data_IF_210101668377
#
_entry.id   IF_210101668377
#
_cell.length_a   1.000
_cell.length_b   1.000
_cell.length_c   1.000
_cell.angle_alpha   90.00
_cell.angle_beta   90.00
_cell.angle_gamma   90.00
#
_symmetry.space_group_name_H-M   'P 1'
#
loop_
_entity.id
_entity.type
_entity.pdbx_description
1 polymer ?
#
# COMPACT_ATOMS: atom_id res chain seq x y z
N UNK A 1 -21.51 -10.51 12.56
CA UNK A 1 -20.47 -11.18 11.44
C UNK A 1 -20.03 -9.55 10.61
N UNK A 2 -19.28 -9.43 10.17
CA UNK A 2 -18.67 -8.41 9.51
C UNK A 2 -18.76 -9.27 7.86
N UNK A 3 -19.39 -8.53 7.26
CA UNK A 3 -19.74 -8.51 5.88
C UNK A 3 -18.57 -9.55 4.88
N UNK A 4 -19.08 -10.42 4.37
CA UNK A 4 -18.05 -10.96 3.22
C UNK A 4 -17.72 -9.91 2.82
N UNK A 5 -15.66 -9.62 2.53
CA UNK A 5 -15.29 -8.91 1.79
C UNK A 5 -15.61 -9.79 0.43
N UNK A 6 -16.51 -8.59 -0.27
CA UNK A 6 -15.63 -8.94 -2.12
C UNK A 6 -14.77 -8.29 -1.91
N UNK A 7 -13.66 -9.13 -2.09
CA UNK A 7 -12.30 -8.12 -3.21
C UNK A 7 -13.17 -8.60 -4.59
N UNK A 8 -13.19 -7.01 -5.10
CA UNK A 8 -12.72 -6.72 -6.11
C UNK A 8 -11.38 -6.31 -6.98
N UNK A 9 -10.41 -6.80 -7.57
CA UNK A 9 -9.82 -7.02 -8.10
C UNK A 9 -8.98 -5.74 -7.95
N UNK A 10 -8.46 -5.34 -7.58
CA UNK A 10 -8.16 -3.67 -7.33
C UNK A 10 -7.43 -3.07 -8.81
N UNK A 11 -7.17 -3.88 -9.14
CA UNK A 11 -6.40 -3.86 -10.42
C UNK A 11 -7.45 -2.98 -11.87
N UNK A 12 -8.49 -2.28 -11.40
CA UNK A 12 -9.47 -2.56 -12.45
C UNK A 12 -10.00 -0.72 -12.30
N UNK A 13 -9.49 0.26 -11.20
CA UNK A 13 -10.05 1.53 -11.53
C UNK A 13 -8.59 2.43 -11.67
N UNK A 14 -8.94 3.59 -12.35
CA UNK A 14 -7.85 4.46 -12.91
C UNK A 14 -6.75 4.79 -12.03
N UNK A 15 -5.50 4.73 -11.38
CA UNK A 15 -4.86 5.23 -10.92
C UNK A 15 -4.05 6.29 -11.47
N UNK A 16 -4.32 7.83 -10.42
CA UNK A 16 -3.54 8.08 -10.90
C UNK A 16 -1.77 7.47 -10.83
N UNK A 17 -1.15 7.47 -12.29
CA UNK A 17 0.36 6.81 -12.09
C UNK A 17 1.34 7.60 -11.70
N UNK A 18 1.88 6.98 -10.66
CA UNK A 18 3.31 7.64 -10.02
C UNK A 18 4.20 6.96 -11.16
N UNK A 19 5.74 7.68 -11.56
CA UNK A 19 6.58 7.66 -12.63
C UNK A 19 7.24 6.76 -12.28
N UNK A 20 7.91 6.00 -13.30
CA UNK A 20 8.73 5.31 -12.79
C UNK A 20 10.12 6.05 -12.72
N UNK A 21 10.71 5.55 -11.31
CA UNK A 21 11.83 6.26 -10.61
C UNK A 21 11.47 7.75 -9.93
N UNK A 22 10.27 7.16 -9.99
CA UNK A 22 9.92 8.82 -8.82
C UNK A 22 10.35 8.90 -7.48
N UNK A 23 10.68 9.65 -7.21
CA UNK A 23 10.64 9.99 -5.62
C UNK A 23 9.73 10.24 -5.03
N UNK A 24 9.92 9.24 -3.58
CA UNK A 24 8.79 9.15 -3.03
C UNK A 24 9.26 9.40 -1.17
N UNK A 25 8.46 9.39 -0.22
CA UNK A 25 8.70 10.30 0.96
C UNK A 25 8.45 9.65 2.09
N UNK A 26 8.77 9.33 3.61
CA UNK A 26 7.66 8.47 4.26
C UNK A 26 8.56 9.30 5.65
N UNK A 27 7.56 9.44 6.25
CA UNK A 27 7.81 10.01 8.16
C UNK A 27 7.38 8.50 8.83
N UNK A 28 7.96 7.49 9.19
CA UNK A 28 8.18 6.51 9.79
C UNK A 28 8.63 6.70 11.00
N UNK A 29 7.54 5.95 12.21
CA UNK A 29 7.72 5.97 13.83
C UNK A 29 9.57 5.71 14.19
N UNK A 30 9.84 4.64 13.68
CA UNK A 30 11.45 4.33 13.12
C UNK A 30 12.06 4.54 12.82
N UNK A 31 12.55 5.20 11.53
CA UNK A 31 13.59 5.54 10.59
C UNK A 31 13.26 6.98 10.75
N UNK A 32 12.06 7.60 10.75
CA UNK A 32 11.93 9.05 10.60
C UNK A 32 11.31 9.36 9.29
N UNK A 33 12.38 10.54 8.79
CA UNK A 33 11.84 10.92 7.46
C UNK A 33 13.14 10.00 6.50
N UNK A 34 12.27 9.68 5.47
CA UNK A 34 13.76 8.67 4.18
C UNK A 34 12.75 8.77 3.32
N UNK A 35 13.76 9.00 2.02
CA UNK A 35 13.45 9.21 0.62
C UNK A 35 13.71 7.77 -0.06
N UNK A 36 13.09 7.75 -1.54
CA UNK A 36 13.02 6.33 -1.60
C UNK A 36 12.89 6.55 -3.24
N UNK A 37 12.73 5.58 -4.41
CA UNK A 37 12.25 5.60 -5.63
C UNK A 37 11.25 4.67 -6.18
N UNK A 38 10.32 4.82 -6.56
CA UNK A 38 9.35 3.67 -7.03
C UNK A 38 10.05 3.27 -7.83
N UNK A 39 9.08 1.80 -7.58
CA UNK A 39 9.27 0.95 -8.90
C UNK A 39 8.06 0.38 -9.25
N UNK A 40 7.80 0.69 -10.59
CA UNK A 40 6.36 0.31 -11.38
C UNK A 40 6.39 -1.47 -11.35
N UNK A 41 7.18 -2.23 -11.21
CA UNK A 41 7.24 -3.44 -11.02
C UNK A 41 6.53 -3.92 -10.21
N UNK A 42 5.18 -4.41 -10.22
CA UNK A 42 4.33 -4.44 -8.60
C UNK A 42 4.65 -6.27 -8.55
N UNK A 43 4.87 -6.36 -7.46
CA UNK A 43 5.17 -7.25 -6.70
C UNK A 43 3.85 -8.44 -6.41
N UNK A 44 3.62 -9.95 -6.25
CA UNK A 44 2.53 -10.43 -6.52
C UNK A 44 3.62 -10.82 -4.82
N UNK A 45 2.50 -10.66 -3.93
CA UNK A 45 2.63 -11.00 -2.94
C UNK A 45 1.75 -12.58 -2.63
N UNK A 46 2.35 -13.38 -1.79
CA UNK A 46 0.51 -14.22 -1.69
C UNK A 46 0.58 -14.71 0.04
N UNK A 47 -0.70 -14.15 0.34
CA UNK A 47 -1.41 -14.71 1.42
C UNK A 47 -1.93 -15.98 1.40
N UNK A 48 -1.30 -16.19 2.65
CA UNK A 48 -2.68 -17.60 3.25
C UNK A 48 -2.78 -17.00 4.47
N UNK A 49 -4.56 -17.15 4.20
CA UNK A 49 -5.26 -17.03 5.86
C UNK A 49 -5.99 -17.71 5.25
N UNK A 50 -6.86 -18.15 6.72
CA UNK A 50 -8.17 -19.08 7.10
C UNK A 50 -9.62 -18.01 7.09
N UNK A 51 -10.54 -18.71 6.54
CA UNK A 51 -11.89 -18.27 6.22
C UNK A 51 -12.58 -19.58 6.43
N UNK A 52 -12.95 -19.43 7.52
CA UNK A 52 -14.44 -20.58 8.12
C UNK A 52 -13.92 -21.91 8.08
N UNK A 53 -12.22 -21.70 8.69
CA UNK A 53 -12.02 -22.83 8.88
C UNK A 53 -11.26 -23.80 7.18
N UNK A 54 -11.59 -23.18 6.64
CA UNK A 54 -10.41 -23.24 5.26
C UNK A 54 -9.71 -22.45 5.27
N UNK A 55 -8.25 -23.06 4.60
CA UNK A 55 -7.36 -22.04 4.13
C UNK A 55 -7.42 -21.55 2.99
N UNK A 56 -7.36 -20.51 2.41
CA UNK A 56 -7.60 -19.59 1.37
C UNK A 56 -6.20 -18.66 1.27
N UNK A 57 -5.63 -19.34 -0.12
CA UNK A 57 -4.25 -18.30 -0.93
C UNK A 57 -5.31 -17.52 -1.99
N UNK A 58 -4.55 -15.94 -1.24
CA UNK A 58 -5.21 -15.00 -2.33
C UNK A 58 -3.59 -14.42 -2.97
N UNK A 59 -3.44 -14.29 -4.05
CA UNK A 59 -2.47 -13.12 -4.34
C UNK A 59 -2.39 -11.34 -4.13
N UNK A 60 -1.92 -10.87 -3.78
CA UNK A 60 -2.07 -9.26 -3.55
C UNK A 60 -0.95 -8.96 -4.58
N UNK A 61 -1.01 -7.64 -5.40
CA UNK A 61 -0.51 -6.63 -5.86
C UNK A 61 0.09 -5.75 -5.63
N UNK A 62 1.40 -5.59 -5.22
CA UNK A 62 2.27 -4.06 -4.10
C UNK A 62 2.38 -3.54 -5.04
N UNK A 63 2.13 -2.35 -5.27
CA UNK A 63 3.20 -1.00 -5.20
C UNK A 63 4.85 -1.62 -4.06
N UNK A 64 5.98 -1.14 -4.86
CA UNK A 64 7.02 -1.04 -4.43
C UNK A 64 8.09 0.26 -3.96
N UNK A 65 8.72 0.44 -3.23
CA UNK A 65 9.57 1.64 -3.11
C UNK A 65 11.21 1.28 -2.94
N UNK A 66 12.34 1.13 -3.65
CA UNK A 66 13.66 0.49 -3.74
C UNK A 66 14.25 1.46 -2.89
N UNK A 67 15.28 0.66 -2.06
CA UNK A 67 16.02 1.26 -1.12
C UNK A 67 15.96 1.23 0.76
N UNK A 68 16.37 1.88 1.58
CA UNK A 68 16.64 1.82 2.59
C UNK A 68 15.06 3.09 3.25
N UNK A 69 14.47 2.64 2.63
CA UNK A 69 12.79 3.32 3.12
C UNK A 69 12.36 3.20 4.41
N UNK A 70 12.16 2.14 4.64
CA UNK A 70 11.46 1.70 6.06
C UNK A 70 11.80 0.67 6.93
N UNK A 71 11.08 0.64 7.92
CA UNK A 71 11.84 -0.57 8.66
C UNK A 71 10.36 -0.77 9.55
N UNK A 72 10.61 -2.00 10.15
CA UNK A 72 9.51 -2.71 10.96
C UNK A 72 9.31 -1.57 12.18
N UNK A 73 7.87 -1.59 12.56
CA UNK A 73 7.75 -0.53 13.13
C UNK A 73 6.98 1.25 12.48
N UNK A 74 7.42 1.46 11.07
CA UNK A 74 7.46 2.37 10.02
C UNK A 74 5.67 1.93 9.54
N UNK A 75 5.21 0.59 9.53
CA UNK A 75 3.57 0.14 8.88
C UNK A 75 2.83 0.98 9.47
N UNK A 76 1.69 1.31 8.06
CA UNK A 76 0.77 2.34 8.37
C UNK A 76 1.30 3.82 8.08
N UNK A 77 2.45 3.97 7.72
CA UNK A 77 2.70 5.38 7.32
C UNK A 77 2.62 5.86 5.88
N UNK A 78 2.29 7.05 5.69
CA UNK A 78 1.75 7.70 4.75
C UNK A 78 3.02 8.01 3.96
N UNK A 79 3.07 7.82 2.19
CA UNK A 79 3.69 7.97 1.42
C UNK A 79 3.59 8.90 0.55
N UNK A 80 4.54 10.00 0.45
CA UNK A 80 4.17 11.39 -0.76
C UNK A 80 5.24 11.24 -1.73
N UNK A 81 4.41 11.77 -2.47
CA UNK A 81 5.31 12.42 -3.97
C UNK A 81 5.91 13.76 -3.70
N UNK A 82 6.77 14.32 -4.53
CA UNK A 82 7.41 15.81 -4.90
C UNK A 82 6.61 16.45 -4.22
N UNK A 83 5.58 16.51 -5.23
CA UNK A 83 4.57 17.69 -4.60
C UNK A 83 3.91 17.85 -3.23
N UNK A 84 4.04 16.59 -2.49
CA UNK A 84 3.68 16.22 -0.70
C UNK A 84 2.34 15.77 -1.28
N UNK A 85 1.31 15.19 -1.96
CA UNK A 85 0.86 14.76 -2.33
C UNK A 85 0.79 13.18 -1.88
N UNK A 86 -0.28 12.10 -1.13
CA UNK A 86 -0.01 10.95 -0.33
C UNK A 86 -0.86 10.07 -1.74
N UNK A 87 0.46 9.32 -2.23
CA UNK A 87 0.45 8.03 -3.38
C UNK A 87 -0.09 6.67 -2.42
N UNK A 88 0.26 6.67 -1.11
CA UNK A 88 0.44 5.19 -0.69
C UNK A 88 0.57 5.09 1.03
N UNK A 89 -0.26 4.11 1.06
CA UNK A 89 0.12 3.46 2.89
C UNK A 89 0.81 2.50 3.03
N UNK A 90 2.29 2.68 3.65
CA UNK A 90 2.61 1.73 3.67
C UNK A 90 2.27 0.32 4.45
N UNK A 91 2.78 -0.61 4.00
CA UNK A 91 2.10 -1.82 5.16
C UNK A 91 3.55 -2.73 5.72
N UNK A 92 4.10 -3.50 4.54
CA UNK A 92 5.37 -3.98 4.91
C UNK A 92 6.39 -3.59 3.91
N UNK A 93 7.59 -4.93 4.49
CA UNK A 93 8.79 -4.64 3.45
C UNK A 93 9.41 -5.69 3.98
N UNK A 94 10.65 -5.63 2.99
CA UNK A 94 11.64 -6.60 3.02
C UNK A 94 12.96 -6.57 2.58
N UNK A 95 13.70 -6.28 4.24
CA UNK A 95 14.92 -6.67 4.18
C UNK A 95 16.21 -6.88 3.54
N UNK A 96 15.59 -7.86 3.36
CA UNK A 96 16.82 -8.62 1.98
C UNK A 96 17.16 -8.16 0.92
N UNK A 97 16.13 -7.77 0.06
CA UNK A 97 16.02 -7.24 -1.15
C UNK A 97 15.88 -5.68 -0.85
N UNK A 98 15.45 -5.14 0.31
CA UNK A 98 15.86 -3.80 0.19
C UNK A 98 14.50 -3.08 -0.26
N UNK A 99 12.87 -3.74 -0.38
CA UNK A 99 11.76 -3.10 -1.14
C UNK A 99 10.79 -3.43 0.14
N UNK A 100 10.31 -1.42 -0.15
CA UNK A 100 8.85 -1.38 0.67
C UNK A 100 7.79 -1.57 -0.38
N UNK A 101 7.16 -2.28 0.66
CA UNK A 101 5.51 -2.20 -0.10
C UNK A 101 4.27 -1.59 0.49
N UNK A 102 3.35 -1.00 0.04
CA UNK A 102 2.60 -0.04 -0.39
C UNK A 102 1.35 -0.43 -0.95
N UNK A 103 0.00 0.17 -0.14
CA UNK A 103 -1.07 -0.22 -1.04
C UNK A 103 -1.56 1.32 -1.61
N UNK A 104 -1.90 1.69 -3.14
CA UNK A 104 -1.84 2.94 -3.26
C UNK A 104 -3.20 3.60 -2.82
N UNK A 105 -3.18 5.00 -3.13
CA UNK A 105 -3.89 5.34 -1.57
C UNK A 105 -5.45 5.34 -2.27
N UNK A 106 -5.21 5.02 -3.68
CA UNK A 106 -7.00 5.42 -3.95
C UNK A 106 -7.63 4.37 -3.79
N UNK A 107 -7.02 2.92 -3.32
CA UNK A 107 -6.92 1.65 -3.76
C UNK A 107 -7.93 1.97 -1.84
N UNK A 108 -7.27 2.20 -0.79
CA UNK A 108 -7.13 2.11 0.55
C UNK A 108 -8.94 3.12 0.67
N UNK A 109 -9.13 4.58 -0.16
CA UNK A 109 -10.05 5.22 -0.14
C UNK A 109 -11.16 4.66 -0.92
N UNK A 110 -10.87 3.90 -1.83
CA UNK A 110 -11.93 3.09 -2.04
C UNK A 110 -12.51 1.96 -1.11
N UNK A 111 -11.97 0.80 -0.50
CA UNK A 111 -12.27 0.04 0.73
C UNK A 111 -13.05 0.19 1.71
N UNK A 112 -12.39 2.04 2.02
CA UNK A 112 -12.95 2.96 3.34
C UNK A 112 -14.41 2.77 2.76
N UNK A 113 -14.79 3.49 1.17
CA UNK A 113 -16.19 3.49 1.15
C UNK A 113 -17.14 2.28 0.83
N UNK A 114 -16.26 1.42 0.28
CA UNK A 114 -17.25 0.31 0.28
C UNK A 114 -17.52 -0.77 1.73
N UNK A 115 -17.14 -0.20 2.71
CA UNK A 115 -16.87 -1.36 3.76
C UNK A 115 -17.92 -0.04 4.39
N UNK A 116 -17.45 1.26 4.73
CA UNK A 116 -18.17 2.36 5.32
C UNK A 116 -19.32 2.43 4.92
N UNK A 117 -19.47 2.11 3.76
CA UNK A 117 -21.07 3.72 3.11
C UNK A 117 -20.63 4.91 3.24
N UNK A 118 -19.41 5.06 3.87
CA UNK A 118 -19.12 6.71 3.49
C UNK A 118 -19.02 7.13 1.69
N UNK A 119 -19.43 8.03 1.76
CA UNK A 119 -19.45 8.61 -0.09
C UNK A 119 -17.85 9.44 0.17
N UNK A 120 -17.27 10.19 1.03
CA UNK A 120 -16.04 11.23 0.80
C UNK A 120 -14.83 10.63 1.87
N UNK A 121 -13.79 10.80 1.51
CA UNK A 121 -12.69 10.13 2.00
C UNK A 121 -11.47 10.80 1.76
N UNK A 122 -11.08 12.02 2.53
CA UNK A 122 -10.03 12.77 2.33
C UNK A 122 -8.86 12.68 3.60
N UNK A 123 -7.70 13.16 3.18
CA UNK A 123 -6.37 13.18 3.98
C UNK A 123 -5.97 14.77 3.46
N UNK A 124 -5.72 15.10 4.91
CA UNK A 124 -5.02 17.04 5.33
C UNK A 124 -3.66 16.53 4.81
#
# INVERSE_FOLDING_TARGET
>A
MPPSMRIVPLAQWPHTEINEAARLYEVGRQTGYTVGHYHSLKTALIQSYVKNGKECIEPTIEHTVLGDFSQEGDSGSLIYNDDLEVVGLLFAGNERSQLTYFTHIEDVFHDIKAMTGTVDVRVK
#
